data_IF_483226880675
#
_entry.id   IF_483226880675
#
_cell.length_a   1.000
_cell.length_b   1.000
_cell.length_c   1.000
_cell.angle_alpha   90.00
_cell.angle_beta   90.00
_cell.angle_gamma   90.00
#
_symmetry.space_group_name_H-M   'P 1'
#
loop_
_entity.id
_entity.type
_entity.pdbx_description
1 polymer ?
#
# COMPACT_ATOMS: atom_id res chain seq x y z
N UNK A 1 18.85 -12.95 22.00
CA UNK A 1 17.99 -12.05 21.66
C UNK A 1 16.33 -13.55 21.78
N UNK A 2 15.24 -12.33 22.49
CA UNK A 2 13.81 -13.81 23.27
C UNK A 2 13.04 -13.43 22.05
N UNK A 3 13.16 -12.59 21.34
CA UNK A 3 11.40 -12.16 20.49
C UNK A 3 12.24 -11.14 19.24
N UNK A 4 11.91 -11.48 18.12
CA UNK A 4 12.22 -10.88 16.87
C UNK A 4 11.07 -10.46 16.74
N UNK A 5 10.52 -9.00 16.25
CA UNK A 5 9.48 -8.36 15.41
C UNK A 5 9.79 -8.63 13.69
N UNK A 6 9.43 -8.91 13.45
CA UNK A 6 9.28 -8.62 11.65
C UNK A 6 8.41 -7.59 10.98
N UNK A 7 7.96 -6.65 11.65
CA UNK A 7 7.16 -5.47 11.62
C UNK A 7 5.32 -5.74 10.98
N UNK A 8 5.70 -4.70 9.94
CA UNK A 8 4.57 -5.21 9.36
C UNK A 8 4.76 -4.49 7.75
N UNK A 9 3.31 -3.59 6.87
CA UNK A 9 3.78 -2.69 5.93
C UNK A 9 3.13 -4.42 4.81
N UNK A 10 3.01 -4.96 5.28
CA UNK A 10 2.30 -6.50 4.05
C UNK A 10 0.90 -6.09 3.75
N UNK A 11 1.33 -6.15 2.12
CA UNK A 11 -0.17 -5.78 1.66
C UNK A 11 -1.28 -6.68 1.40
N UNK A 12 -2.34 -6.39 1.36
CA UNK A 12 -3.07 -6.83 1.37
C UNK A 12 -4.20 -7.51 -0.31
N UNK A 13 -3.31 -6.35 -1.23
CA UNK A 13 -3.50 -6.44 -2.42
C UNK A 13 -3.87 -7.94 -3.16
N UNK A 14 -4.67 -7.86 -4.38
CA UNK A 14 -4.65 -9.17 -4.71
C UNK A 14 -3.92 -8.67 -6.19
N UNK A 15 -2.91 -9.59 -7.22
CA UNK A 15 -2.41 -9.93 -8.06
C UNK A 15 -3.26 -9.75 -9.58
N UNK A 16 -3.44 -9.33 -10.76
CA UNK A 16 -4.27 -9.22 -12.28
C UNK A 16 -4.46 -10.63 -11.68
N UNK A 17 -4.30 -11.54 -11.79
CA UNK A 17 -5.07 -13.30 -11.66
C UNK A 17 -6.08 -13.42 -10.45
N UNK A 18 -5.94 -12.08 -9.41
CA UNK A 18 -7.28 -12.53 -8.27
C UNK A 18 -6.28 -13.20 -7.22
N UNK A 19 -4.92 -13.50 -6.92
CA UNK A 19 -3.95 -14.29 -6.42
C UNK A 19 -3.51 -13.09 -5.02
N UNK A 20 -3.43 -13.36 -3.94
CA UNK A 20 -2.98 -12.56 -2.84
C UNK A 20 -1.66 -12.64 -2.67
N UNK A 21 -1.31 -11.26 -3.09
CA UNK A 21 -0.05 -11.28 -3.41
C UNK A 21 1.50 -11.49 -2.15
N UNK A 22 0.42 -11.51 -0.93
CA UNK A 22 1.17 -11.60 0.50
C UNK A 22 1.56 -13.33 0.19
N UNK A 23 1.18 -14.20 -0.28
CA UNK A 23 1.44 -15.37 -0.53
C UNK A 23 2.78 -15.93 -0.77
N UNK A 24 3.43 -15.28 -1.11
CA UNK A 24 4.94 -14.74 -1.64
C UNK A 24 5.92 -14.35 -0.81
N UNK A 25 5.14 -13.73 -0.12
CA UNK A 25 6.06 -12.88 0.88
C UNK A 25 5.71 -13.71 1.92
N UNK A 26 4.39 -14.35 2.35
CA UNK A 26 4.97 -15.21 3.54
C UNK A 26 5.46 -16.24 3.01
N UNK A 27 5.56 -16.95 2.05
CA UNK A 27 6.86 -18.30 1.73
C UNK A 27 8.21 -17.65 1.68
N UNK A 28 8.31 -16.49 1.48
CA UNK A 28 9.90 -15.81 1.00
C UNK A 28 10.33 -15.65 2.97
N UNK A 29 9.56 -14.93 4.01
CA UNK A 29 9.59 -14.60 5.40
C UNK A 29 9.89 -16.34 5.72
N UNK A 30 8.70 -17.24 5.76
CA UNK A 30 8.92 -18.60 5.95
C UNK A 30 10.63 -19.56 6.08
N UNK A 31 10.66 -19.64 4.84
CA UNK A 31 12.09 -19.78 4.53
C UNK A 31 12.90 -19.10 5.11
N UNK A 32 12.92 -17.18 5.45
CA UNK A 32 14.42 -17.09 5.69
C UNK A 32 14.06 -17.18 7.45
N UNK A 33 13.12 -17.30 7.96
CA UNK A 33 12.72 -17.84 9.65
C UNK A 33 13.32 -19.22 9.97
N UNK A 34 13.02 -19.99 8.76
CA UNK A 34 13.31 -21.76 9.10
C UNK A 34 14.85 -21.82 8.62
N UNK A 35 15.64 -20.78 8.06
CA UNK A 35 16.97 -20.57 7.88
C UNK A 35 17.96 -20.27 9.16
N UNK A 36 16.88 -18.87 9.78
CA UNK A 36 18.00 -18.27 10.62
C UNK A 36 17.29 -18.07 11.65
N UNK A 37 16.30 -18.53 12.57
CA UNK A 37 15.20 -18.42 13.56
C UNK A 37 14.91 -19.70 13.54
N UNK A 38 15.32 -21.03 13.53
CA UNK A 38 14.40 -22.48 13.83
C UNK A 38 13.99 -22.67 14.89
N UNK A 39 13.12 -23.44 15.22
CA UNK A 39 12.52 -23.67 16.46
C UNK A 39 13.11 -23.91 17.41
N UNK A 40 14.41 -24.47 17.39
CA UNK A 40 15.11 -24.88 18.68
C UNK A 40 16.31 -23.59 18.75
N UNK A 41 16.18 -22.31 18.30
CA UNK A 41 16.48 -21.04 18.72
C UNK A 41 16.35 -20.49 20.04
N UNK A 42 14.62 -21.18 19.89
CA UNK A 42 13.60 -20.20 21.38
C UNK A 42 13.18 -19.15 21.14
N UNK A 43 13.84 -18.64 19.80
CA UNK A 43 12.95 -17.08 19.35
C UNK A 43 11.86 -17.09 19.10
N UNK A 44 11.18 -15.98 19.99
CA UNK A 44 9.70 -15.92 19.46
C UNK A 44 9.67 -15.00 18.62
N UNK A 45 8.93 -15.51 17.32
CA UNK A 45 8.40 -14.50 16.52
C UNK A 45 7.25 -13.52 16.63
N UNK A 46 7.08 -12.38 16.13
CA UNK A 46 5.52 -11.67 15.96
C UNK A 46 5.93 -10.81 14.47
N UNK A 47 4.25 -10.49 14.48
CA UNK A 47 4.75 -9.28 13.28
C UNK A 47 3.06 -8.18 13.77
N UNK A 48 3.15 -7.41 12.63
CA UNK A 48 2.57 -5.91 13.24
C UNK A 48 1.95 -5.58 11.43
N UNK A 49 0.79 -6.75 11.15
CA UNK A 49 0.32 -6.92 9.77
C UNK A 49 -0.87 -5.70 9.69
N UNK A 50 -1.19 -4.50 10.15
CA UNK A 50 -1.57 -3.58 9.77
C UNK A 50 -2.24 -3.13 8.39
N UNK A 51 -1.48 -2.78 7.73
CA UNK A 51 -1.62 -2.75 6.17
C UNK A 51 -2.49 -3.73 5.63
N UNK A 52 -2.11 -5.06 6.20
CA UNK A 52 -2.57 -6.58 5.14
C UNK A 52 -4.14 -6.17 5.99
N UNK A 53 -4.77 -5.95 6.75
CA UNK A 53 -6.47 -5.93 7.10
C UNK A 53 -6.52 -4.22 6.26
N UNK A 54 -6.38 -3.37 6.73
CA UNK A 54 -6.67 -1.97 6.27
C UNK A 54 -6.90 -1.74 4.84
N UNK A 55 -5.65 -2.32 3.88
CA UNK A 55 -5.59 -1.64 2.60
C UNK A 55 -6.83 -1.70 1.75
N UNK A 56 -7.38 -2.73 1.77
CA UNK A 56 -8.95 -3.16 0.95
C UNK A 56 -10.00 -3.14 1.74
N UNK A 57 -9.88 -2.60 3.04
CA UNK A 57 -11.35 -2.43 3.54
C UNK A 57 -12.20 -1.23 3.25
N UNK A 58 -11.86 -0.29 2.66
CA UNK A 58 -12.70 0.78 2.30
C UNK A 58 -12.20 1.69 1.27
N UNK A 59 -12.87 2.46 0.44
CA UNK A 59 -12.80 3.28 -0.69
C UNK A 59 -13.22 4.68 -0.15
N UNK A 60 -12.33 5.77 -0.70
CA UNK A 60 -12.13 7.12 -0.61
C UNK A 60 -13.05 7.66 -1.67
N UNK A 61 -14.32 8.11 -1.30
CA UNK A 61 -15.17 8.89 -2.13
C UNK A 61 -14.95 10.52 -1.70
N UNK A 62 -14.72 11.17 -3.24
CA UNK A 62 -14.24 12.82 -2.51
C UNK A 62 -14.87 13.57 -3.90
N UNK A 63 -15.62 14.79 -3.63
CA UNK A 63 -16.07 15.67 -4.25
C UNK A 63 -15.17 16.40 -4.93
N UNK A 64 -15.21 16.39 -6.50
CA UNK A 64 -14.36 17.66 -7.52
C UNK A 64 -15.10 18.99 -7.31
N UNK A 65 -13.91 19.63 -6.55
CA UNK A 65 -15.00 21.00 -6.59
C UNK A 65 -14.10 21.48 -7.26
N UNK A 66 -13.22 21.79 -7.91
CA UNK A 66 -12.48 22.29 -8.85
C UNK A 66 -12.06 21.88 -10.06
N UNK A 67 -11.29 22.18 -11.41
CA UNK A 67 -10.71 21.34 -12.48
C UNK A 67 -10.59 22.64 -13.32
N UNK A 68 -9.16 22.54 -14.34
CA UNK A 68 -8.46 23.27 -15.24
C UNK A 68 -7.87 21.91 -16.05
N UNK A 69 -7.87 22.86 -17.35
CA UNK A 69 -6.79 22.05 -18.52
C UNK A 69 -5.21 22.67 -18.59
N UNK A 70 -4.71 21.89 -18.32
CA UNK A 70 -2.69 22.37 -18.70
C UNK A 70 -2.66 21.92 -19.26
N UNK A 71 -1.63 22.19 -20.46
CA UNK A 71 -0.34 21.98 -20.79
C UNK A 71 0.66 21.29 -20.61
N UNK A 72 0.82 20.16 -20.75
CA UNK A 72 2.08 19.32 -20.31
C UNK A 72 3.15 19.81 -21.39
N UNK A 73 4.43 20.67 -20.82
CA UNK A 73 5.26 21.40 -21.93
C UNK A 73 6.23 20.18 -22.86
N UNK A 74 6.24 18.88 -21.92
CA UNK A 74 7.28 17.65 -22.40
C UNK A 74 6.38 17.34 -23.23
N UNK A 75 5.74 16.93 -23.17
CA UNK A 75 4.47 15.85 -24.06
C UNK A 75 3.33 16.55 -24.82
N UNK A 76 3.42 18.00 -24.94
CA UNK A 76 2.45 18.58 -25.88
C UNK A 76 0.72 18.14 -25.42
N UNK A 77 0.80 17.39 -24.11
CA UNK A 77 -0.83 16.63 -24.13
C UNK A 77 -1.77 17.57 -23.41
N UNK A 78 -2.59 17.77 -23.37
CA UNK A 78 -3.26 18.35 -22.52
C UNK A 78 -3.99 17.80 -21.06
N UNK A 79 -3.45 18.11 -20.16
CA UNK A 79 -3.73 17.26 -18.92
C UNK A 79 -4.95 18.08 -18.40
N UNK A 80 -5.71 17.25 -17.40
CA UNK A 80 -6.81 17.69 -16.21
C UNK A 80 -6.24 17.66 -15.04
N UNK A 81 -5.86 18.89 -14.07
CA UNK A 81 -6.04 19.11 -13.27
C UNK A 81 -7.23 19.29 -12.30
N UNK A 82 -7.28 18.25 -11.14
CA UNK A 82 -8.41 18.67 -10.08
C UNK A 82 -8.60 18.82 -8.96
N UNK A 83 -9.61 19.42 -8.72
CA UNK A 83 -8.81 19.68 -7.07
C UNK A 83 -10.45 19.25 -5.61
N UNK A 84 -9.55 18.11 -5.39
CA UNK A 84 -10.48 17.53 -4.31
C UNK A 84 -10.98 18.13 -3.14
N UNK A 85 -11.25 17.63 -1.81
CA UNK A 85 -11.20 17.83 -0.54
C UNK A 85 -10.64 17.37 0.35
N UNK A 86 -9.68 16.31 0.02
CA UNK A 86 -8.58 15.54 0.43
C UNK A 86 -7.36 15.98 -0.10
N UNK A 87 -6.22 15.43 0.69
CA UNK A 87 -4.87 15.76 -0.10
C UNK A 87 -3.63 15.23 0.77
N UNK A 88 -2.43 15.41 -0.07
CA UNK A 88 -1.53 14.54 0.87
C UNK A 88 -0.88 15.18 2.50
N UNK A 89 -1.91 15.74 3.05
CA UNK A 89 -1.51 15.88 4.83
C UNK A 89 -2.85 15.31 5.41
N UNK A 90 -3.69 14.44 4.32
CA UNK A 90 -4.88 13.24 4.96
C UNK A 90 -4.91 12.19 4.44
N UNK A 91 -5.92 12.05 3.93
CA UNK A 91 -6.10 10.23 3.62
C UNK A 91 -5.06 10.30 2.64
N UNK A 92 -4.00 10.87 1.73
CA UNK A 92 -3.52 10.63 0.80
C UNK A 92 -1.80 10.71 1.30
N UNK A 93 -1.66 10.33 2.74
CA UNK A 93 -0.16 10.53 3.29
C UNK A 93 0.44 9.59 3.07
N UNK A 94 -0.21 8.37 2.79
CA UNK A 94 0.54 6.90 2.07
C UNK A 94 1.67 7.19 0.76
N UNK A 95 1.22 8.36 -0.24
CA UNK A 95 2.08 8.72 -1.29
C UNK A 95 3.32 9.28 -0.26
N UNK A 96 3.58 10.05 0.65
CA UNK A 96 4.63 10.87 1.15
C UNK A 96 5.44 9.31 1.92
N UNK A 97 4.33 8.31 2.63
CA UNK A 97 5.22 7.94 3.39
C UNK A 97 5.45 6.18 3.82
N UNK A 98 4.61 6.13 2.94
CA UNK A 98 4.61 4.48 2.13
C UNK A 98 5.69 4.36 0.67
N UNK A 99 5.16 5.92 0.32
CA UNK A 99 5.66 5.51 -1.27
C UNK A 99 4.77 5.03 -2.69
N UNK A 100 3.11 4.92 -1.82
CA UNK A 100 2.15 4.35 -2.33
C UNK A 100 2.15 5.56 -3.65
N UNK A 101 1.17 4.77 -4.86
CA UNK A 101 -0.08 5.35 -5.45
C UNK A 101 -0.79 4.85 -6.17
N UNK A 102 -1.83 5.52 -5.41
CA UNK A 102 -3.24 5.60 -5.08
C UNK A 102 -3.47 5.71 -6.97
N UNK A 103 -4.72 4.15 -6.66
CA UNK A 103 -5.60 4.58 -8.06
C UNK A 103 -7.12 4.99 -7.30
N UNK A 104 -7.11 6.11 -8.62
CA UNK A 104 -8.70 6.45 -9.30
C UNK A 104 -9.65 6.13 -10.08
N UNK A 105 -11.07 6.08 -9.81
CA UNK A 105 -11.68 6.31 -10.85
C UNK A 105 -12.64 7.32 -10.71
N UNK A 106 -13.31 8.01 -11.76
CA UNK A 106 -14.30 9.38 -12.17
C UNK A 106 -15.29 8.65 -11.64
N UNK A 107 -16.49 8.93 -10.47
CA UNK A 107 -18.11 8.46 -11.00
C UNK A 107 -18.81 9.26 -10.87
N UNK A 108 -19.39 9.62 -12.24
CA UNK A 108 -20.80 10.34 -12.44
C UNK A 108 -21.97 10.17 -12.17
#
# INVERSE_FOLDING_TARGET
>A
MELLDIGGGFTGHFDACGNVMFGEIASTINNALAQHFPPESGVRVIAEPGRYFAETSATLMTPVYGQRDRLDTKSGAVKKDYWITDGLYGSFNCILYDGQNPEYSVVR
#
